data_IF_103196940534
#
_entry.id   IF_103196940534
#
_cell.length_a   1.000
_cell.length_b   1.000
_cell.length_c   1.000
_cell.angle_alpha   90.00
_cell.angle_beta   90.00
_cell.angle_gamma   90.00
#
_symmetry.space_group_name_H-M   'P 1'
#
loop_
_entity.id
_entity.type
_entity.pdbx_description
1 polymer ?
#
# COMPACT_ATOMS: atom_id res chain seq x y z
N UNK A 1 2.26 13.71 -15.80
CA UNK A 1 3.34 14.73 -15.18
C UNK A 1 3.96 14.19 -14.59
N UNK A 2 5.23 14.53 -13.73
CA UNK A 2 5.99 14.20 -12.59
C UNK A 2 6.57 14.97 -11.84
N UNK A 3 5.48 14.97 -10.57
CA UNK A 3 5.78 15.55 -9.48
C UNK A 3 6.83 15.07 -8.16
N UNK A 4 7.65 16.03 -7.52
CA UNK A 4 8.73 15.74 -7.28
C UNK A 4 9.04 16.27 -5.43
N UNK A 5 9.36 15.45 -4.29
CA UNK A 5 9.53 15.92 -3.35
C UNK A 5 10.56 15.33 -3.11
N UNK A 6 11.20 16.01 -2.08
CA UNK A 6 12.71 15.54 -1.56
C UNK A 6 12.68 14.18 -0.72
N UNK A 7 11.41 13.26 -0.94
CA UNK A 7 11.65 12.13 -0.39
C UNK A 7 10.73 11.14 -1.56
N UNK A 8 10.09 12.06 -2.21
CA UNK A 8 9.06 10.82 -2.94
C UNK A 8 8.60 11.51 -4.52
N UNK A 9 9.47 10.74 -5.67
CA UNK A 9 8.82 10.88 -7.24
C UNK A 9 7.99 10.38 -7.49
N UNK A 10 7.12 10.95 -8.30
CA UNK A 10 5.57 10.29 -8.71
C UNK A 10 5.36 10.58 -10.22
N UNK A 11 5.57 9.73 -10.88
CA UNK A 11 5.56 9.52 -12.58
C UNK A 11 3.59 8.88 -12.74
N UNK A 12 3.28 9.89 -13.63
CA UNK A 12 1.94 8.85 -14.25
C UNK A 12 1.96 8.52 -15.59
N UNK A 13 1.58 7.62 -15.90
CA UNK A 13 1.83 6.82 -17.26
C UNK A 13 1.11 5.82 -17.54
N UNK A 14 -0.03 5.95 -18.82
CA UNK A 14 -1.39 5.18 -19.00
C UNK A 14 -2.24 4.65 -17.75
N UNK A 15 -2.33 6.14 -16.77
CA UNK A 15 -2.89 5.90 -15.52
C UNK A 15 -2.70 5.26 -14.70
N UNK A 16 -1.21 4.53 -14.70
CA UNK A 16 -0.49 4.03 -13.29
C UNK A 16 0.40 4.81 -12.64
N UNK A 17 0.27 5.14 -11.43
CA UNK A 17 1.37 5.66 -10.69
C UNK A 17 2.15 5.23 -10.54
N UNK A 18 3.68 5.86 -10.67
CA UNK A 18 4.39 5.17 -10.39
C UNK A 18 5.41 5.97 -9.47
N UNK A 19 4.90 5.63 -7.85
CA UNK A 19 5.61 6.17 -6.48
C UNK A 19 6.71 4.92 -6.30
N UNK A 20 7.74 6.54 -5.91
CA UNK A 20 9.37 5.94 -5.94
C UNK A 20 9.46 6.34 -4.35
N UNK A 21 10.21 5.75 -3.10
CA UNK A 21 10.58 6.69 -2.06
C UNK A 21 12.39 6.64 -2.75
N UNK A 22 12.86 7.73 -1.98
CA UNK A 22 14.23 8.34 -2.81
C UNK A 22 15.20 9.22 -1.90
N UNK A 23 14.95 8.30 -0.71
CA UNK A 23 15.75 8.77 0.88
C UNK A 23 17.04 7.62 0.27
N UNK A 24 17.48 7.92 -0.74
CA UNK A 24 18.59 6.15 -1.00
C UNK A 24 19.78 6.20 -0.32
N UNK A 25 20.35 6.91 0.53
CA UNK A 25 21.24 7.20 1.32
C UNK A 25 21.04 6.74 2.54
N UNK A 26 19.86 7.10 2.88
CA UNK A 26 19.54 6.63 4.21
C UNK A 26 18.10 4.95 4.29
N UNK A 27 18.64 4.19 3.29
CA UNK A 27 17.52 3.11 2.65
C UNK A 27 16.20 3.52 3.24
N UNK A 28 15.70 4.33 2.36
CA UNK A 28 14.10 5.00 2.75
C UNK A 28 13.71 5.34 4.02
N UNK A 29 14.63 5.49 5.08
CA UNK A 29 14.16 5.36 6.76
C UNK A 29 13.46 6.67 6.68
N UNK A 30 12.14 6.33 7.64
CA UNK A 30 11.16 7.17 7.88
C UNK A 30 11.57 8.62 8.83
N UNK A 31 12.10 9.62 8.34
CA UNK A 31 12.44 11.02 8.88
C UNK A 31 10.40 11.94 8.87
N UNK A 32 10.35 13.12 9.80
CA UNK A 32 9.33 13.40 9.35
C UNK A 32 9.11 13.99 7.99
N UNK A 33 10.18 14.23 7.13
CA UNK A 33 9.68 14.95 5.75
C UNK A 33 9.18 13.64 5.34
N UNK A 34 9.56 12.55 5.27
CA UNK A 34 9.38 11.17 5.08
C UNK A 34 7.65 10.59 4.81
N UNK A 35 7.24 11.13 6.42
CA UNK A 35 5.73 10.58 6.68
C UNK A 35 5.32 12.07 6.36
N UNK A 36 5.44 12.81 5.97
CA UNK A 36 4.55 14.15 5.38
C UNK A 36 4.19 13.46 3.83
N UNK A 37 5.34 13.48 3.33
CA UNK A 37 5.31 13.31 1.45
C UNK A 37 4.72 11.74 1.51
N UNK A 38 4.84 10.85 2.70
CA UNK A 38 3.96 9.67 2.17
C UNK A 38 1.95 9.97 2.26
N UNK A 39 2.29 11.13 3.59
CA UNK A 39 0.52 11.26 3.32
C UNK A 39 0.18 12.36 2.52
N UNK A 40 0.92 13.41 1.97
CA UNK A 40 0.69 14.29 0.87
C UNK A 40 0.27 13.37 -0.42
N UNK A 41 1.11 12.58 -0.66
CA UNK A 41 1.29 12.05 -1.71
C UNK A 41 -0.06 10.96 -2.35
N UNK A 42 -0.16 10.63 -0.63
CA UNK A 42 -1.75 9.47 -0.87
C UNK A 42 -2.78 10.16 -1.05
N UNK A 43 -3.10 11.01 -0.10
CA UNK A 43 -3.99 12.48 -0.38
C UNK A 43 -4.14 12.85 -1.55
N UNK A 44 -3.22 12.94 -2.52
CA UNK A 44 -2.80 13.96 -3.69
C UNK A 44 -3.87 12.70 -4.46
N UNK A 45 -3.29 11.54 -4.71
CA UNK A 45 -3.48 10.16 -5.66
C UNK A 45 -5.31 10.34 -5.55
N UNK A 46 -5.47 10.48 -4.02
CA UNK A 46 -6.80 9.86 -3.84
C UNK A 46 -7.55 10.63 -4.81
N UNK A 47 -7.89 12.07 -5.02
CA UNK A 47 -8.45 12.41 -6.27
C UNK A 47 -7.40 12.95 -7.82
N UNK A 48 -6.67 12.32 -7.50
CA UNK A 48 -5.79 12.21 -8.79
C UNK A 48 -6.82 12.03 -10.57
N UNK A 49 -7.38 12.95 -11.53
CA UNK A 49 -8.39 12.10 -12.67
C UNK A 49 -7.29 11.19 -13.49
N UNK A 50 -8.01 10.19 -13.89
CA UNK A 50 -7.45 8.91 -14.31
C UNK A 50 -6.67 8.26 -13.59
N UNK A 51 -6.46 8.17 -12.77
CA UNK A 51 -5.56 7.18 -12.14
C UNK A 51 -6.41 6.08 -11.83
N UNK A 52 -5.82 4.54 -12.10
CA UNK A 52 -6.26 3.51 -12.06
C UNK A 52 -5.60 2.53 -11.47
N UNK A 53 -3.91 2.82 -11.00
CA UNK A 53 -3.31 1.50 -10.24
C UNK A 53 -2.19 2.87 -9.69
N UNK A 54 -1.64 1.60 -8.72
CA UNK A 54 -0.21 2.98 -8.07
C UNK A 54 0.54 1.60 -7.79
N UNK A 55 2.28 1.87 -8.34
CA UNK A 55 3.20 1.08 -7.98
C UNK A 55 3.77 1.89 -6.90
N UNK A 56 3.70 1.24 -5.96
CA UNK A 56 5.19 1.63 -4.56
C UNK A 56 6.26 1.26 -4.66
N UNK A 57 7.50 2.05 -4.71
CA UNK A 57 8.76 0.95 -4.58
C UNK A 57 9.81 2.09 -4.09
N UNK A 58 10.81 1.69 -3.20
CA UNK A 58 12.10 2.22 -3.28
C UNK A 58 12.99 2.32 -3.87
N UNK A 59 13.99 3.55 -3.99
CA UNK A 59 14.95 3.43 -4.79
C UNK A 59 16.12 2.82 -3.96
N UNK A 60 17.35 2.59 -4.86
CA UNK A 60 18.58 2.71 -3.94
C UNK A 60 18.30 0.84 -3.85
N UNK A 61 19.50 0.67 -2.93
CA UNK A 61 19.39 -0.74 -2.04
C UNK A 61 18.35 -1.29 -1.11
N UNK A 62 17.30 -0.66 -1.04
CA UNK A 62 16.08 -0.99 0.02
C UNK A 62 14.97 -0.36 -0.37
N UNK A 63 13.78 -0.88 -0.27
CA UNK A 63 12.61 -0.62 -0.26
C UNK A 63 11.96 0.24 1.23
N UNK A 64 12.31 0.44 2.24
CA UNK A 64 12.39 1.24 3.20
C UNK A 64 13.04 0.33 4.90
N UNK A 65 13.93 1.15 5.50
CA UNK A 65 14.69 0.56 6.51
C UNK A 65 13.57 0.59 8.00
N UNK A 66 12.93 1.50 7.53
CA UNK A 66 11.68 1.81 9.14
C UNK A 66 12.20 3.25 9.48
N UNK A 67 11.83 3.35 10.62
CA UNK A 67 11.87 4.78 11.54
C UNK A 67 13.30 5.26 11.26
N UNK A 68 13.49 6.47 10.98
CA UNK A 68 15.33 7.26 11.00
C UNK A 68 15.56 7.16 12.38
N UNK A 69 16.89 6.57 12.54
CA UNK A 69 17.43 6.99 13.77
C UNK A 69 18.08 8.23 14.44
N UNK A 70 17.64 9.48 13.71
CA UNK A 70 17.18 10.70 14.42
C UNK A 70 16.15 10.85 15.22
N UNK A 71 15.00 10.04 15.06
CA UNK A 71 13.97 10.28 15.84
C UNK A 71 13.58 9.64 16.92
N UNK A 72 15.10 8.01 16.95
CA UNK A 72 14.59 7.89 17.94
C UNK A 72 15.43 8.77 19.21
N UNK A 73 16.42 9.68 19.02
CA UNK A 73 17.18 10.79 19.65
C UNK A 73 16.08 11.41 20.01
N UNK A 74 14.74 11.98 19.37
CA UNK A 74 14.43 12.64 19.36
C UNK A 74 13.22 12.27 20.67
N UNK A 75 12.97 11.35 20.40
CA UNK A 75 11.93 10.30 21.24
C UNK A 75 12.50 10.24 22.59
N UNK A 76 14.08 10.10 22.84
CA UNK A 76 15.14 10.52 24.31
C UNK A 76 14.65 11.63 24.76
N UNK A 77 14.89 12.84 23.91
CA UNK A 77 15.41 13.72 24.58
C UNK A 77 13.71 14.36 24.48
N UNK A 78 12.65 13.89 24.52
CA UNK A 78 11.26 14.98 24.91
C UNK A 78 11.10 15.81 23.76
N UNK A 79 11.71 15.98 22.60
CA UNK A 79 11.94 16.54 21.51
C UNK A 79 10.68 16.20 19.96
N UNK A 80 10.51 14.89 20.66
CA UNK A 80 9.50 14.25 19.65
C UNK A 80 8.37 14.99 19.27
N UNK A 81 7.68 15.41 18.21
CA UNK A 81 6.37 15.50 17.43
C UNK A 81 5.49 14.36 17.75
N UNK A 82 5.59 12.81 18.34
CA UNK A 82 4.98 11.90 18.11
C UNK A 82 4.06 12.24 19.71
N UNK A 83 4.26 12.53 20.60
CA UNK A 83 3.47 12.85 21.56
C UNK A 83 2.12 12.60 21.90
N UNK A 84 1.18 13.12 20.87
CA UNK A 84 -0.51 12.66 20.90
C UNK A 84 -0.44 11.87 20.31
N UNK A 85 -0.33 10.67 20.09
CA UNK A 85 -0.50 9.66 19.16
C UNK A 85 -2.37 9.22 19.23
N UNK A 86 -2.44 9.77 19.77
CA UNK A 86 -3.88 9.20 20.42
C UNK A 86 -5.05 10.23 19.07
N UNK A 87 -4.37 11.38 19.10
CA UNK A 87 -5.08 12.43 18.50
C UNK A 87 -5.37 11.99 17.13
N UNK A 88 -6.50 11.84 16.88
CA UNK A 88 -6.91 11.43 15.37
C UNK A 88 -7.43 12.73 14.39
N UNK A 89 -5.86 12.62 13.63
CA UNK A 89 -6.07 13.54 12.85
C UNK A 89 -6.23 13.62 10.80
N UNK A 90 -6.47 12.44 10.70
CA UNK A 90 -6.75 11.69 9.79
C UNK A 90 -7.95 10.93 9.54
N UNK A 91 -9.33 11.63 10.06
CA UNK A 91 -10.12 10.77 10.15
C UNK A 91 -10.51 9.56 11.30
N UNK A 92 -10.47 8.23 10.73
CA UNK A 92 -9.68 7.01 12.16
C UNK A 92 -8.51 6.79 12.56
N UNK A 93 -7.14 7.80 11.71
CA UNK A 93 -6.03 7.83 11.72
C UNK A 93 -5.37 8.67 12.25
N UNK A 94 -3.80 9.02 12.98
CA UNK A 94 -2.96 9.19 13.29
C UNK A 94 -2.18 9.80 12.05
N UNK A 95 -1.26 10.97 11.98
CA UNK A 95 -0.40 10.98 10.86
C UNK A 95 0.27 10.00 10.67
N UNK A 96 0.85 9.35 11.72
CA UNK A 96 1.53 8.30 11.04
C UNK A 96 1.26 6.57 11.42
N UNK A 97 -0.18 7.22 11.42
CA UNK A 97 -1.12 5.99 10.71
C UNK A 97 -1.17 6.49 9.55
N UNK A 98 -1.56 7.15 8.87
CA UNK A 98 -2.14 7.77 7.83
C UNK A 98 -1.26 7.75 6.38
N UNK A 99 0.07 7.62 7.12
CA UNK A 99 1.17 7.45 5.65
C UNK A 99 1.48 5.87 5.67
N UNK A 100 0.75 4.57 6.21
CA UNK A 100 0.35 3.29 5.37
C UNK A 100 -0.80 2.96 5.40
N UNK A 101 -2.08 3.94 6.48
CA UNK A 101 -3.60 3.63 5.98
C UNK A 101 -3.62 4.28 4.97
N UNK A 102 -3.41 5.38 4.30
CA UNK A 102 -3.57 6.29 3.12
C UNK A 102 -3.63 5.38 2.04
N UNK A 103 -2.31 4.90 2.07
CA UNK A 103 -2.27 3.34 0.83
C UNK A 103 -3.33 2.90 0.46
N UNK A 104 -4.14 2.08 1.58
CA UNK A 104 -4.98 1.20 1.89
C UNK A 104 -6.48 1.83 1.43
N UNK A 105 -6.51 3.51 1.56
CA UNK A 105 -7.99 3.84 1.33
C UNK A 105 -7.94 4.54 0.04
N UNK A 106 -7.02 4.62 -1.08
CA UNK A 106 -6.70 4.75 -2.57
C UNK A 106 -8.24 4.17 -3.22
N UNK A 107 -8.83 4.78 -3.85
CA UNK A 107 -9.94 4.40 -4.85
C UNK A 107 -9.42 3.00 -5.85
N UNK A 108 -8.30 2.93 -6.09
CA UNK A 108 -7.51 2.18 -7.14
C UNK A 108 -6.22 1.14 -6.24
N UNK A 109 -6.33 0.15 -7.20
CA UNK A 109 -5.17 -0.93 -6.46
C UNK A 109 -3.65 -0.19 -6.29
N UNK A 110 -3.25 -0.78 -5.14
CA UNK A 110 -2.14 -0.52 -4.64
C UNK A 110 -0.90 -1.44 -5.01
N UNK A 111 0.16 -1.19 -5.17
CA UNK A 111 0.85 -2.66 -5.75
C UNK A 111 2.29 -2.50 -4.80
N UNK A 112 2.64 -3.00 -3.98
CA UNK A 112 4.24 -2.42 -3.28
C UNK A 112 5.09 -3.68 -4.02
N UNK A 113 6.21 -2.69 -4.54
CA UNK A 113 7.33 -3.99 -5.40
C UNK A 113 8.15 -3.52 -4.30
N UNK A 114 8.36 -4.48 -3.34
CA UNK A 114 9.48 -4.72 -2.35
C UNK A 114 11.06 -5.49 -2.77
N UNK A 115 12.23 -4.56 -2.13
CA UNK A 115 13.21 -5.40 -2.51
C UNK A 115 14.18 -5.22 -1.47
N UNK A 116 15.66 -5.72 -1.25
CA UNK A 116 16.50 -5.42 -0.19
C UNK A 116 15.81 -5.86 1.17
N UNK A 117 15.55 -4.17 1.84
CA UNK A 117 14.69 -4.75 3.34
C UNK A 117 13.41 -3.77 3.39
N UNK A 118 12.35 -4.24 4.64
CA UNK A 118 11.65 -3.59 4.21
C UNK A 118 11.12 -4.10 6.07
N UNK A 119 11.93 -2.79 6.87
CA UNK A 119 11.43 -3.31 8.51
C UNK A 119 10.74 -2.31 9.30
N UNK A 120 10.36 -2.32 10.27
CA UNK A 120 9.67 -1.89 10.87
C UNK A 120 8.06 -0.86 10.35
N UNK A 121 8.36 0.45 10.39
CA UNK A 121 7.99 1.21 9.39
C UNK A 121 7.15 0.45 8.34
N UNK A 122 8.85 0.51 7.97
CA UNK A 122 9.01 0.14 5.86
C UNK A 122 8.16 -1.13 5.83
N UNK A 123 7.88 -2.19 6.75
CA UNK A 123 7.47 -3.00 6.70
C UNK A 123 5.48 -3.06 6.89
N UNK A 124 5.35 -1.97 7.93
CA UNK A 124 3.99 -1.46 7.40
C UNK A 124 3.57 -1.11 6.16
N UNK A 125 4.44 0.09 6.11
CA UNK A 125 4.20 0.72 4.70
C UNK A 125 3.74 -0.39 3.60
N UNK A 126 4.51 -1.31 3.79
CA UNK A 126 4.53 -2.31 2.42
C UNK A 126 3.19 -3.34 2.24
N UNK A 127 2.68 -3.54 3.78
CA UNK A 127 1.54 -3.75 4.04
C UNK A 127 0.34 -3.56 3.49
N UNK A 128 0.74 -2.13 3.96
CA UNK A 128 -0.40 -1.09 3.50
C UNK A 128 -1.22 -1.31 2.21
N UNK A 129 -0.51 -1.39 1.03
CA UNK A 129 -0.60 -2.36 -0.77
C UNK A 129 -1.31 -3.33 -0.38
N UNK A 130 -2.55 -3.12 -1.26
CA UNK A 130 -3.52 -4.69 -1.86
C UNK A 130 -2.47 -5.70 -2.17
N UNK A 131 -1.42 -5.76 -2.73
CA UNK A 131 -0.61 -6.50 -3.33
C UNK A 131 1.08 -6.76 -3.10
N UNK A 132 1.85 -7.52 -2.90
CA UNK A 132 3.38 -7.18 -2.31
C UNK A 132 4.23 -8.06 -3.34
N UNK A 133 4.68 -7.83 -4.13
CA UNK A 133 5.41 -8.29 -4.81
C UNK A 133 7.59 -7.95 -4.49
N UNK A 134 7.74 -9.42 -4.19
CA UNK A 134 9.01 -9.68 -3.60
C UNK A 134 10.28 -9.72 -4.59
N UNK A 135 11.28 -9.06 -4.26
CA UNK A 135 12.70 -9.50 -5.44
C UNK A 135 13.07 -10.99 -3.69
N UNK A 136 13.76 -12.13 -4.71
CA UNK A 136 14.19 -13.08 -3.65
C UNK A 136 15.13 -12.80 -2.96
N UNK A 137 15.85 -12.24 -2.43
CA UNK A 137 16.31 -11.92 -1.67
C UNK A 137 15.47 -10.58 -0.09
N UNK A 138 14.59 -10.07 -0.74
CA UNK A 138 14.07 -9.46 0.66
C UNK A 138 13.79 -9.73 2.12
N UNK A 139 14.36 -9.11 2.74
CA UNK A 139 14.02 -9.54 4.59
C UNK A 139 12.99 -8.51 4.72
N UNK A 140 12.51 -8.99 5.50
CA UNK A 140 11.09 -8.53 6.15
C UNK A 140 11.27 -8.49 7.53
N UNK A 141 10.32 -7.28 8.75
CA UNK A 141 10.56 -7.90 10.38
C UNK A 141 9.51 -6.79 10.63
N UNK A 142 8.88 -6.83 11.63
CA UNK A 142 8.26 -6.69 12.66
C UNK A 142 9.42 -6.07 13.28
N UNK A 143 10.22 -5.06 13.40
CA UNK A 143 11.34 -4.72 14.52
C UNK A 143 10.61 -3.74 15.42
N UNK A 144 10.07 -3.12 15.65
CA UNK A 144 9.54 -2.43 16.51
C UNK A 144 9.81 -2.78 18.31
N UNK A 145 9.93 -3.89 18.30
CA UNK A 145 10.18 -4.57 19.73
C UNK A 145 11.55 -4.49 19.80
N UNK A 146 12.77 -4.86 19.03
CA UNK A 146 13.70 -4.24 19.30
C UNK A 146 14.38 -3.00 19.81
N UNK A 147 13.29 -2.00 19.12
CA UNK A 147 13.62 -0.88 20.15
C UNK A 147 12.55 -0.18 21.10
N UNK A 148 11.62 -1.60 22.33
CA UNK A 148 11.19 -1.15 23.03
C UNK A 148 9.68 -0.88 22.46
N UNK A 149 9.48 -0.80 21.20
CA UNK A 149 8.00 -0.01 20.40
C UNK A 149 7.16 -0.86 20.43
N UNK A 150 5.82 -0.58 20.06
CA UNK A 150 5.03 -1.47 19.21
C UNK A 150 4.84 -0.81 17.97
N UNK A 151 3.80 -2.04 16.95
CA UNK A 151 3.32 -1.48 15.83
C UNK A 151 2.36 -0.34 15.91
N UNK A 152 2.42 0.72 15.16
CA UNK A 152 1.73 1.69 15.44
C UNK A 152 1.61 2.68 14.08
N UNK A 153 1.75 1.81 13.04
CA UNK A 153 1.22 2.64 11.57
C UNK A 153 0.20 2.10 10.81
N UNK A 154 -0.69 1.36 11.62
CA UNK A 154 -1.59 0.66 10.95
C UNK A 154 -1.56 -0.73 11.08
N UNK A 155 -0.45 -1.30 11.36
CA UNK A 155 0.28 -2.58 10.47
C UNK A 155 -1.00 -3.24 11.06
N UNK A 156 -1.15 -3.45 12.78
CA UNK A 156 -2.25 -4.18 13.29
C UNK A 156 -3.42 -4.73 12.38
N UNK A 157 -4.33 -3.80 12.29
CA UNK A 157 -5.48 -4.30 11.84
C UNK A 157 -5.01 -4.26 10.45
N UNK A 158 -3.82 -4.33 9.48
CA UNK A 158 -3.87 -4.86 8.62
C UNK A 158 -3.80 -6.48 8.24
N UNK A 159 -2.49 -6.86 9.55
CA UNK A 159 -1.56 -8.01 9.73
C UNK A 159 -3.02 -8.84 10.07
N UNK A 160 -3.42 -8.80 11.00
CA UNK A 160 -5.05 -9.76 11.51
C UNK A 160 -5.73 -9.95 10.45
N UNK A 161 -5.59 -9.93 8.80
CA UNK A 161 -6.23 -9.86 8.24
C UNK A 161 -5.63 -10.79 6.67
N UNK A 162 -3.76 -11.19 6.92
CA UNK A 162 -3.45 -11.40 6.14
C UNK A 162 -2.57 -12.39 6.92
N UNK A 163 -2.09 -12.77 7.87
CA UNK A 163 -1.24 -13.83 8.40
C UNK A 163 -2.27 -14.73 9.54
N UNK A 164 -1.95 -15.71 9.89
CA UNK A 164 -2.63 -16.72 11.37
C UNK A 164 -2.39 -15.60 12.17
N UNK A 165 -2.98 -15.77 13.71
CA UNK A 165 -2.55 -15.00 15.05
C UNK A 165 -1.40 -15.61 15.48
N UNK A 166 -1.12 -16.76 15.12
CA UNK A 166 0.69 -17.50 15.91
C UNK A 166 1.44 -16.98 15.26
N UNK A 167 1.50 -17.30 13.84
CA UNK A 167 2.96 -16.24 12.78
C UNK A 167 2.94 -14.74 13.17
N UNK A 168 1.19 -13.48 13.20
CA UNK A 168 1.48 -12.87 13.85
C UNK A 168 2.05 -12.54 15.17
N UNK A 169 1.76 -13.12 16.11
CA UNK A 169 2.25 -13.00 17.75
C UNK A 169 4.10 -13.83 17.64
N UNK A 170 4.59 -14.86 16.60
CA UNK A 170 6.05 -14.60 16.88
C UNK A 170 6.46 -13.80 16.23
N UNK A 171 5.90 -13.17 14.58
CA UNK A 171 7.05 -12.01 14.26
C UNK A 171 7.11 -11.34 15.05
N UNK A 172 5.81 -10.37 15.94
CA UNK A 172 5.96 -8.73 16.58
C UNK A 172 6.28 -9.61 17.49
N UNK A 173 6.24 -10.51 18.80
CA UNK A 173 6.79 -10.38 19.65
C UNK A 173 8.52 -10.89 20.32
N UNK A 174 8.85 -11.43 18.83
CA UNK A 174 10.87 -11.61 18.32
C UNK A 174 11.27 -10.44 17.64
N UNK A 175 10.40 -10.05 16.67
CA UNK A 175 11.03 -8.84 15.98
C UNK A 175 12.14 -9.54 14.63
N UNK A 176 11.95 -11.07 15.05
CA UNK A 176 12.81 -11.77 14.06
C UNK A 176 12.91 -11.26 12.33
N UNK A 177 13.51 -11.44 11.84
CA UNK A 177 13.88 -11.11 10.14
C UNK A 177 13.66 -12.14 9.33
N UNK A 178 13.03 -12.39 8.60
CA UNK A 178 12.41 -13.21 7.65
C UNK A 178 12.58 -13.44 6.31
N UNK A 179 12.79 -14.35 5.47
CA UNK A 179 12.73 -13.93 4.05
C UNK A 179 11.75 -13.77 3.25
N UNK A 180 11.57 -13.77 1.66
CA UNK A 180 10.57 -13.59 0.79
C UNK A 180 9.52 -14.94 0.62
N UNK A 181 10.82 -15.70 1.13
CA UNK A 181 10.09 -16.89 0.89
C UNK A 181 9.15 -17.42 2.14
N UNK A 182 9.14 -17.34 3.53
CA UNK A 182 8.91 -17.51 4.68
C UNK A 182 7.28 -16.23 4.17
N UNK A 183 7.49 -14.85 3.77
CA UNK A 183 6.71 -14.15 3.60
C UNK A 183 5.64 -14.61 3.10
N UNK A 184 5.81 -15.16 1.72
CA UNK A 184 5.26 -16.13 0.67
C UNK A 184 4.47 -17.23 1.43
N UNK A 185 4.90 -17.98 2.23
CA UNK A 185 3.84 -19.17 3.15
C UNK A 185 3.39 -18.30 4.27
N UNK A 186 3.56 -17.22 4.90
CA UNK A 186 2.61 -16.42 5.48
C UNK A 186 1.42 -15.70 4.94
N UNK A 187 1.39 -15.38 3.52
CA UNK A 187 0.41 -14.76 2.70
C UNK A 187 1.10 -13.17 2.88
N UNK A 188 2.17 -12.98 3.28
CA UNK A 188 2.79 -11.25 3.06
C UNK A 188 3.07 -10.87 1.66
N UNK A 189 3.28 -11.94 1.07
CA UNK A 189 3.41 -11.97 -0.25
C UNK A 189 2.39 -12.31 -1.17
N UNK A 190 2.52 -11.47 -2.23
CA UNK A 190 1.57 -11.89 -3.50
C UNK A 190 2.24 -12.63 -4.45
N UNK A 191 3.71 -12.28 -4.65
CA UNK A 191 4.29 -13.11 -5.75
C UNK A 191 6.48 -13.02 -4.87
N UNK A 192 6.82 -13.80 -5.37
CA UNK A 192 8.04 -13.40 -5.44
C UNK A 192 8.87 -13.08 -7.24
N UNK A 193 9.68 -12.39 -7.61
CA UNK A 193 10.09 -11.94 -8.77
C UNK A 193 11.43 -11.08 -8.69
N UNK A 194 12.56 -11.68 -9.83
CA UNK A 194 13.66 -11.27 -10.06
C UNK A 194 13.66 -9.44 -9.84
N UNK A 195 12.70 -8.83 -10.46
CA UNK A 195 12.39 -7.33 -10.56
C UNK A 195 11.01 -6.59 -10.12
N UNK A 196 10.72 -7.13 -9.04
CA UNK A 196 9.66 -6.54 -8.34
C UNK A 196 8.79 -5.21 -9.02
N UNK A 197 9.64 -4.32 -9.05
CA UNK A 197 8.98 -2.90 -9.61
C UNK A 197 8.60 -3.42 -11.35
N UNK A 198 9.47 -3.68 -12.07
CA UNK A 198 8.83 -4.05 -13.44
C UNK A 198 7.82 -4.89 -13.29
N UNK A 199 7.91 -5.70 -12.47
CA UNK A 199 6.66 -7.00 -12.72
C UNK A 199 5.24 -6.29 -11.83
N UNK A 200 5.49 -5.38 -11.00
CA UNK A 200 4.24 -4.87 -10.12
C UNK A 200 3.70 -3.71 -11.75
N UNK A 201 4.97 -2.91 -12.15
CA UNK A 201 4.30 -2.36 -13.18
C UNK A 201 3.45 -2.35 -14.28
N UNK A 202 4.09 -3.93 -14.34
CA UNK A 202 3.05 -4.44 -15.99
C UNK A 202 2.06 -4.92 -15.34
N UNK A 203 1.98 -5.49 -13.81
CA UNK A 203 0.41 -5.79 -13.36
C UNK A 203 -1.11 -4.56 -12.90
N UNK A 204 -0.10 -3.62 -12.31
CA UNK A 204 -0.79 -2.31 -12.67
C UNK A 204 -1.05 -1.91 -14.09
N UNK A 205 -0.43 -1.98 -15.51
CA UNK A 205 -0.95 -1.39 -16.91
C UNK A 205 -2.02 -2.92 -16.84
N UNK A 206 -1.74 -3.98 -16.37
CA UNK A 206 -3.04 -5.08 -16.85
C UNK A 206 -4.27 -4.73 -15.84
N UNK A 207 -4.02 -4.07 -14.59
CA UNK A 207 -5.51 -3.75 -13.89
C UNK A 207 -5.95 -1.97 -14.99
N UNK A 208 -4.85 -1.74 -14.94
CA UNK A 208 -5.23 -0.44 -15.69
C UNK A 208 -6.37 -0.38 -17.08
N UNK A 209 -6.42 -1.14 -17.84
CA UNK A 209 -6.77 -2.00 -19.16
C UNK A 209 -8.12 -2.87 -18.82
N UNK A 210 -8.45 -2.98 -17.31
CA UNK A 210 -10.09 -3.44 -16.84
C UNK A 210 -11.11 -2.33 -16.69
N UNK A 211 -12.12 -2.28 -16.35
CA UNK A 211 -12.99 -1.74 -16.06
C UNK A 211 -12.36 -1.02 -14.99
N UNK A 212 -12.77 0.68 -14.94
CA UNK A 212 -12.57 1.39 -13.45
C UNK A 212 -13.63 1.45 -12.10
N UNK A 213 -14.76 1.59 -12.80
CA UNK A 213 -16.02 1.21 -11.72
C UNK A 213 -15.75 0.23 -10.82
N UNK A 214 -15.69 -0.86 -11.77
CA UNK A 214 -15.60 -2.45 -11.01
C UNK A 214 -14.29 -2.91 -10.21
N UNK A 215 -13.19 -2.10 -10.71
CA UNK A 215 -11.77 -2.27 -10.06
C UNK A 215 -12.15 -1.47 -8.78
N UNK A 216 -12.70 0.08 -8.52
CA UNK A 216 -13.16 0.32 -7.57
C UNK A 216 -13.85 -0.29 -6.58
N UNK A 217 -15.16 -0.85 -7.41
CA UNK A 217 -16.38 -1.58 -6.63
C UNK A 217 -15.28 -2.60 -5.69
N UNK A 218 -14.86 -3.50 -6.30
CA UNK A 218 -14.15 -4.77 -5.48
C UNK A 218 -13.41 -4.25 -4.66
N UNK A 219 -12.31 -3.15 -5.01
CA UNK A 219 -11.40 -2.67 -3.48
C UNK A 219 -12.07 -2.67 -2.83
N UNK A 220 -14.10 -1.50 -2.79
CA UNK A 220 -14.43 -1.14 -1.80
C UNK A 220 -14.99 -2.22 -0.89
N UNK A 221 -15.25 -3.22 -1.33
CA UNK A 221 -16.16 -4.79 -1.20
C UNK A 221 -15.16 -5.28 -0.25
N UNK A 222 -13.34 -5.62 -0.93
CA UNK A 222 -12.74 -6.44 -0.02
C UNK A 222 -12.03 -5.11 1.19
N UNK A 223 -11.72 -4.24 1.09
CA UNK A 223 -11.71 -3.52 2.46
C UNK A 223 -12.73 -3.66 3.21
N UNK A 224 -13.88 -3.66 2.93
CA UNK A 224 -14.64 -4.09 3.81
C UNK A 224 -15.21 -4.89 4.83
N UNK A 225 -14.79 -6.07 4.21
CA UNK A 225 -14.55 -6.96 4.90
C UNK A 225 -14.11 -7.08 6.32
N UNK A 226 -14.85 -8.30 7.26
CA UNK A 226 -14.73 -8.39 8.62
C UNK A 226 -15.86 -8.37 9.53
N UNK A 227 -15.92 -9.19 10.18
CA UNK A 227 -17.23 -9.43 10.83
C UNK A 227 -17.94 -10.00 10.43
N UNK A 228 -19.45 -9.75 10.80
CA UNK A 228 -20.90 -10.32 10.37
C UNK A 228 -20.68 -10.26 8.80
N UNK A 229 -21.38 -11.35 7.84
CA UNK A 229 -21.02 -11.23 6.87
C UNK A 229 -22.63 -10.85 6.38
N UNK A 230 -23.61 -10.12 6.91
CA UNK A 230 -24.60 -9.54 6.07
C UNK A 230 -24.24 -8.52 5.71
N UNK A 231 -23.54 -7.44 6.15
CA UNK A 231 -22.79 -6.23 5.59
C UNK A 231 -22.18 -6.36 4.69
N UNK A 232 -21.21 -7.65 4.11
CA UNK A 232 -20.17 -7.86 3.02
C UNK A 232 -21.36 -8.41 1.71
N UNK A 233 -22.40 -9.13 2.20
CA UNK A 233 -23.15 -9.72 0.84
C UNK A 233 -24.22 -9.12 0.13
N UNK A 234 -24.69 -7.60 1.15
CA UNK A 234 -25.44 -6.57 0.78
C UNK A 234 -24.18 -5.54 0.24
N UNK A 235 -22.74 -5.21 0.80
CA UNK A 235 -21.75 -4.34 -0.11
C UNK A 235 -21.90 -4.87 -1.62
N UNK A 236 -21.49 -6.66 -1.95
CA UNK A 236 -21.59 -7.25 -3.20
C UNK A 236 -22.76 -6.81 -4.04
N UNK A 237 -24.22 -6.86 -3.82
CA UNK A 237 -25.11 -6.44 -4.39
C UNK A 237 -25.19 -5.34 -4.83
N UNK A 238 -24.88 -4.46 -4.04
CA UNK A 238 -25.20 -2.94 -4.30
C UNK A 238 -23.81 -2.12 -5.03
N UNK A 239 -22.31 -3.08 -4.83
CA UNK A 239 -21.40 -2.39 -5.51
C UNK A 239 -21.74 -3.08 -7.42
N UNK A 240 -22.38 -4.31 -7.25
CA UNK A 240 -22.58 -4.53 -8.56
C UNK A 240 -24.61 -3.75 -9.53
N UNK A 241 -25.05 -3.18 -9.00
CA UNK A 241 -25.88 -2.19 -8.74
C UNK A 241 -25.20 -1.44 -9.74
N UNK A 242 -24.26 -0.53 -9.35
CA UNK A 242 -23.53 1.05 -9.76
C UNK A 242 -22.95 -0.12 -10.84
N UNK A 243 -22.37 -0.74 -11.01
CA UNK A 243 -21.44 -1.02 -12.17
C UNK A 243 -22.34 -1.51 -13.85
N UNK A 244 -23.73 -2.15 -13.04
CA UNK A 244 -24.41 -2.84 -14.28
C UNK A 244 -24.85 -1.70 -15.27
N UNK A 245 -24.80 -1.84 -16.47
CA UNK A 245 -25.73 -1.22 -17.40
C UNK A 245 -24.60 0.26 -17.26
N UNK A 246 -23.63 0.39 -16.85
CA UNK A 246 -22.96 1.51 -16.96
C UNK A 246 -22.05 1.49 -18.27
N UNK A 247 -21.68 2.88 -18.98
CA UNK A 247 -21.19 2.41 -20.08
C UNK A 247 -19.65 1.95 -20.21
N UNK A 248 -18.75 1.91 -19.06
CA UNK A 248 -17.78 1.07 -18.71
C UNK A 248 -17.92 -0.22 -18.86
N UNK A 249 -18.96 -0.53 -18.42
CA UNK A 249 -19.70 -2.18 -18.38
C UNK A 249 -20.10 -2.39 -19.53
N UNK A 250 -20.96 -1.47 -20.22
CA UNK A 250 -21.07 -2.05 -21.92
C UNK A 250 -19.73 -2.43 -22.91
N UNK A 251 -19.14 -1.18 -22.53
CA UNK A 251 -18.13 -1.55 -23.07
C UNK A 251 -16.88 -2.57 -23.06
N UNK A 252 -16.50 -2.75 -21.72
CA UNK A 252 -16.34 -4.15 -21.18
C UNK A 252 -16.93 -5.59 -22.22
N UNK A 253 -18.23 -5.34 -21.94
CA UNK A 253 -19.21 -6.84 -22.62
C UNK A 253 -19.08 -6.82 -24.45
N UNK A 254 -18.56 -5.45 -24.75
CA UNK A 254 -18.80 -5.38 -26.44
C UNK A 254 -17.27 -5.62 -26.78
N UNK A 255 -16.25 -5.23 -26.28
CA UNK A 255 -15.12 -4.95 -26.13
C UNK A 255 -14.63 -6.68 -26.43
N UNK A 256 -15.35 -7.31 -25.68
CA UNK A 256 -14.89 -9.13 -25.19
C UNK A 256 -15.84 -9.87 -26.47
N UNK A 257 -16.58 -9.36 -26.96
CA UNK A 257 -17.65 -9.84 -28.10
C UNK A 257 -16.94 -9.94 -29.15
N UNK A 258 -16.21 -8.36 -29.61
CA UNK A 258 -15.17 -8.05 -30.53
C UNK A 258 -14.31 -8.01 -30.46
N UNK A 259 -13.65 -8.88 -29.46
CA UNK A 259 -12.48 -9.63 -29.28
C UNK A 259 -11.28 -8.34 -29.77
N UNK A 260 -11.67 -6.92 -29.30
CA UNK A 260 -10.42 -5.62 -29.36
C UNK A 260 -10.03 -5.63 -27.46
N UNK A 261 -9.20 -4.45 -27.79
CA UNK A 261 -9.15 -3.72 -26.47
C UNK A 261 -10.28 -2.92 -26.02
N UNK A 262 -10.75 -2.85 -24.84
CA UNK A 262 -12.11 -1.82 -24.56
C UNK A 262 -11.16 -0.39 -23.86
N UNK A 263 -12.22 0.55 -24.18
CA UNK A 263 -11.75 1.88 -24.32
C UNK A 263 -12.94 2.41 -23.19
N UNK A 264 -12.00 2.43 -21.97
CA UNK A 264 -12.50 2.94 -20.74
C UNK A 264 -12.85 4.43 -20.38
N UNK A 265 -13.88 5.23 -20.25
CA UNK A 265 -14.08 6.46 -19.14
C UNK A 265 -13.41 5.96 -18.45
N UNK A 266 -12.93 7.76 -18.00
CA UNK A 266 -12.50 7.78 -16.28
C UNK A 266 -13.96 7.27 -15.35
N UNK A 267 -12.89 6.81 -14.13
CA UNK A 267 -14.00 6.46 -13.23
C UNK A 267 -14.87 6.71 -12.63
N UNK A 268 -16.56 7.01 -12.37
CA UNK A 268 -16.91 7.95 -11.59
C UNK A 268 -16.39 7.76 -10.12
N UNK A 269 -16.69 8.42 -8.99
CA UNK A 269 -15.82 8.46 -8.01
C UNK A 269 -17.16 8.29 -6.68
#
# INVERSE_FOLDING_TARGET
MTATSERITVSMSEGVADVRLVRVDKMNALDAPMFNALVDTAERLRTEKGLRAVVLSGEGRAFCAGLDMGRFAAMNDGTSDLRDLAKRTHGLANHSQQAVWGWRQLPVPVIAAVHGVAFGGGFQLAIGADMRFLAPDTRMSVTEIKWGLVPDMAGTPILARLVRDDILRDLAFTGRIFSAQEAMSYGLATRICDDPRTEALAAAREIAGKNPDAIRGIKRMLNGLGGDPGPALLAESVEQMKVMGTPNQIEAVRANIEKRAPKFADGSN
#
